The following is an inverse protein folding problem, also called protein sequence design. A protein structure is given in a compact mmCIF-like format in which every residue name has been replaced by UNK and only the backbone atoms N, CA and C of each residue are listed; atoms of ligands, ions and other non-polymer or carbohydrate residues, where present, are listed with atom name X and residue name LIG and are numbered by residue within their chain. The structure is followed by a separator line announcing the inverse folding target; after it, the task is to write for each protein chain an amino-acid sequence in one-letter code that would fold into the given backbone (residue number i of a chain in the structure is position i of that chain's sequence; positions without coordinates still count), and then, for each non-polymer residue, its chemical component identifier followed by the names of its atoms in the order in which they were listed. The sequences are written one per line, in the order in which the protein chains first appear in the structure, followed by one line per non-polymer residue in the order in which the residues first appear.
data_IF_420253847238
#
_entry.id   IF_420253847238
#
_cell.length_a   1.000
_cell.length_b   1.000
_cell.length_c   1.000
_cell.angle_alpha   90.00
_cell.angle_beta   90.00
_cell.angle_gamma   90.00
#
_symmetry.space_group_name_H-M   'P 1'
#
loop_
_entity.id
_entity.type
_entity.pdbx_description
1 polymer ?
#
# COMPACT_ATOMS: atom_id res chain seq x y z
N UNK A 1 3.24 3.85 25.56
CA UNK A 1 2.83 4.47 24.35
C UNK A 1 2.11 2.74 23.52
N UNK A 2 0.93 2.81 23.38
CA UNK A 2 0.09 1.81 23.16
C UNK A 2 0.72 1.70 21.23
N UNK A 3 1.06 0.63 20.77
CA UNK A 3 1.38 0.33 19.43
C UNK A 3 0.24 0.36 18.68
N UNK A 4 -1.07 0.54 19.00
CA UNK A 4 -2.96 0.29 18.49
C UNK A 4 -2.45 1.57 17.30
N UNK A 5 -2.15 2.61 17.43
CA UNK A 5 -2.07 3.41 16.45
C UNK A 5 -0.62 4.38 15.84
N UNK A 6 0.34 3.21 15.64
CA UNK A 6 1.34 3.73 15.24
C UNK A 6 2.08 2.75 14.54
N UNK A 7 2.47 3.40 12.82
CA UNK A 7 2.86 2.92 11.79
C UNK A 7 4.58 2.77 12.23
N UNK A 8 4.78 1.85 12.18
CA UNK A 8 6.40 1.65 11.83
C UNK A 8 6.75 1.80 10.31
N UNK A 9 8.00 2.37 9.38
CA UNK A 9 8.12 2.11 8.55
C UNK A 9 9.65 2.12 8.28
N UNK A 10 10.04 0.68 7.69
CA UNK A 10 11.15 -0.24 7.88
C UNK A 10 11.95 0.18 6.85
N UNK A 11 12.68 1.78 6.02
CA UNK A 11 12.56 2.12 5.02
C UNK A 11 14.28 1.54 4.84
N UNK A 12 14.64 0.73 3.64
CA UNK A 12 16.10 0.39 3.07
C UNK A 12 16.52 1.32 2.33
N UNK A 13 17.92 1.46 2.81
CA UNK A 13 18.93 2.38 1.74
C UNK A 13 19.13 1.64 0.41
N UNK A 14 19.23 2.39 -0.50
CA UNK A 14 19.66 1.42 -1.79
C UNK A 14 20.49 0.80 -2.50
N UNK A 15 20.29 -0.01 -2.75
CA UNK A 15 21.22 -1.32 -3.03
C UNK A 15 21.10 -2.59 -1.65
N UNK A 16 20.33 -1.87 -0.86
CA UNK A 16 20.06 -2.78 1.05
C UNK A 16 18.95 -3.39 1.28
N UNK A 17 18.34 -3.93 -0.04
CA UNK A 17 17.11 -4.35 0.23
C UNK A 17 16.99 -6.31 0.28
N UNK A 18 16.17 -6.60 0.89
CA UNK A 18 15.70 -7.96 1.29
C UNK A 18 15.78 -8.99 -0.27
N UNK A 19 15.96 -10.08 -0.40
CA UNK A 19 16.06 -10.79 -1.23
C UNK A 19 14.53 -11.45 -1.59
N UNK A 20 14.21 -11.00 -2.85
CA UNK A 20 12.62 -11.03 -3.45
C UNK A 20 12.15 -10.11 -3.90
N UNK A 21 12.57 -8.69 -3.37
CA UNK A 21 12.50 -7.46 -3.59
C UNK A 21 12.49 -6.97 -5.34
N UNK A 22 11.63 -6.67 -5.51
CA UNK A 22 11.24 -5.88 -7.38
C UNK A 22 10.67 -7.73 -8.17
N UNK A 23 10.70 -8.27 -7.48
CA UNK A 23 10.45 -9.71 -8.20
C UNK A 23 9.35 -10.52 -7.44
N UNK A 24 8.97 -10.83 -6.55
CA UNK A 24 8.33 -11.60 -5.47
C UNK A 24 7.42 -10.40 -4.46
N UNK A 25 8.06 -9.67 -4.39
CA UNK A 25 6.95 -7.94 -3.47
C UNK A 25 7.74 -6.90 -4.23
N UNK A 26 7.04 -5.66 -3.57
CA UNK A 26 7.53 -4.37 -3.75
C UNK A 26 7.58 -3.74 -2.21
N UNK A 27 6.69 -4.19 -1.21
CA UNK A 27 6.38 -3.91 0.00
C UNK A 27 6.12 -5.00 0.90
N UNK A 28 5.59 -5.15 1.70
CA UNK A 28 5.02 -5.52 2.76
C UNK A 28 4.93 -5.22 4.36
N UNK A 29 3.64 -5.39 4.78
CA UNK A 29 3.52 -5.08 6.50
C UNK A 29 3.30 -6.45 7.12
N UNK A 30 3.80 -6.77 7.98
CA UNK A 30 4.02 -7.45 8.94
C UNK A 30 3.77 -7.44 10.47
N UNK A 31 4.28 -8.19 11.44
CA UNK A 31 4.20 -8.03 12.70
C UNK A 31 5.28 -8.70 13.41
N UNK A 32 5.58 -8.39 15.01
CA UNK A 32 6.47 -9.02 15.47
C UNK A 32 6.21 -8.82 16.96
N UNK A 33 6.72 -9.23 17.71
CA UNK A 33 6.40 -9.49 19.10
C UNK A 33 7.67 -8.38 19.97
N UNK A 34 7.88 -7.78 21.07
CA UNK A 34 8.53 -6.45 21.60
C UNK A 34 8.49 -7.38 22.90
N UNK A 35 9.38 -6.05 24.00
CA UNK A 35 9.45 -6.38 25.21
C UNK A 35 8.37 -4.92 25.75
N UNK A 36 7.75 -3.88 24.50
CA UNK A 36 6.69 -3.21 24.69
C UNK A 36 5.45 -3.69 23.97
N UNK A 37 5.15 -5.04 23.76
CA UNK A 37 3.97 -5.12 23.26
C UNK A 37 4.07 -5.52 21.49
N UNK A 38 3.27 -5.46 21.07
CA UNK A 38 3.25 -6.43 19.68
C UNK A 38 3.74 -5.05 18.69
N UNK A 39 3.93 -5.10 17.71
CA UNK A 39 4.35 -3.68 16.96
C UNK A 39 4.02 -4.32 15.24
N UNK A 40 3.48 -3.67 14.41
CA UNK A 40 2.91 -3.88 13.39
C UNK A 40 4.16 -2.66 12.64
N UNK A 41 4.56 -3.16 11.53
CA UNK A 41 5.63 -2.29 10.65
C UNK A 41 5.46 -2.80 9.16
N UNK A 42 5.85 -2.06 8.03
CA UNK A 42 6.02 -2.19 6.59
C UNK A 42 7.25 -1.96 6.72
N UNK A 43 7.43 -2.80 6.19
CA UNK A 43 8.88 -3.52 5.29
C UNK A 43 8.60 -2.76 3.94
N UNK A 44 9.67 -1.73 3.59
CA UNK A 44 9.55 -0.61 2.43
C UNK A 44 10.97 -0.46 2.11
N UNK A 45 11.20 -1.55 1.18
CA UNK A 45 12.49 -1.35 0.08
C UNK A 45 12.54 -0.35 -0.40
N UNK A 46 13.97 0.26 -0.90
CA UNK A 46 14.34 1.68 -1.66
C UNK A 46 13.72 1.15 -3.23
N UNK A 47 12.52 1.33 -2.86
CA UNK A 47 11.35 1.09 -4.38
C UNK A 47 12.01 1.44 -5.80
N UNK A 48 12.98 2.29 -5.67
CA UNK A 48 13.40 2.96 -7.62
C UNK A 48 13.94 1.95 -7.53
N UNK A 49 14.67 1.36 -7.18
CA UNK A 49 15.81 0.04 -6.93
C UNK A 49 15.39 -0.65 -8.04
N UNK A 50 13.94 -1.02 -7.82
CA UNK A 50 13.07 -1.84 -8.39
C UNK A 50 12.42 -1.96 -9.62
N UNK A 51 12.67 -0.10 -9.96
CA UNK A 51 12.14 0.63 -11.47
C UNK A 51 10.68 -0.38 -11.85
N UNK A 52 10.42 -0.43 -12.56
CA UNK A 52 9.03 -0.60 -13.25
C UNK A 52 8.19 -1.74 -12.70
N UNK A 53 9.08 -2.86 -12.11
CA UNK A 53 8.64 -3.88 -11.64
C UNK A 53 8.19 -3.95 -10.02
N UNK A 54 7.95 -2.28 -9.48
CA UNK A 54 7.43 -2.09 -8.65
C UNK A 54 6.30 -1.02 -8.56
N UNK A 55 6.28 -0.50 -9.95
CA UNK A 55 5.27 0.63 -10.35
C UNK A 55 6.22 2.38 -10.93
N UNK A 56 7.64 1.91 -11.04
CA UNK A 56 7.95 3.05 -11.57
C UNK A 56 7.01 3.58 -12.82
N UNK A 57 6.73 4.84 -12.83
CA UNK A 57 6.21 5.59 -14.23
C UNK A 57 4.55 4.53 -14.65
N UNK A 58 4.53 3.91 -13.34
CA UNK A 58 2.81 3.31 -13.64
C UNK A 58 2.32 4.28 -13.99
N UNK A 59 1.20 4.14 -15.34
CA UNK A 59 0.31 4.65 -15.96
C UNK A 59 0.59 6.33 -16.20
N UNK A 60 1.80 6.31 -16.24
CA UNK A 60 2.55 7.71 -16.88
C UNK A 60 3.01 8.77 -15.47
N UNK A 61 2.41 8.34 -14.06
CA UNK A 61 2.43 9.12 -13.67
C UNK A 61 4.22 9.09 -12.64
N UNK A 62 5.15 8.92 -13.72
CA UNK A 62 6.31 9.63 -13.35
C UNK A 62 7.54 8.99 -12.76
N UNK A 63 8.40 8.64 -12.97
CA UNK A 63 10.01 7.52 -12.56
C UNK A 63 9.79 7.39 -10.91
N UNK A 64 9.24 7.91 -10.30
CA UNK A 64 8.61 7.67 -8.81
C UNK A 64 7.86 7.22 -8.30
N UNK A 65 6.71 6.79 -9.14
CA UNK A 65 5.37 6.81 -8.82
C UNK A 65 4.98 5.76 -7.75
N UNK A 66 6.05 4.14 -8.33
CA UNK A 66 5.82 3.14 -6.78
C UNK A 66 5.74 3.58 -5.82
N UNK A 67 7.13 4.79 -5.46
CA UNK A 67 6.88 5.35 -3.63
C UNK A 67 6.07 5.19 -3.18
N UNK A 68 4.83 6.18 -3.93
CA UNK A 68 3.47 6.33 -2.75
C UNK A 68 2.37 5.20 -3.11
N UNK A 69 2.40 4.58 -4.52
CA UNK A 69 1.80 3.69 -4.65
C UNK A 69 1.92 2.54 -3.55
N UNK A 70 3.11 2.20 -3.60
CA UNK A 70 3.36 0.65 -2.94
C UNK A 70 3.27 1.05 -1.14
N UNK A 71 3.54 2.26 -0.90
CA UNK A 71 3.81 2.69 0.73
C UNK A 71 2.27 2.97 1.12
N UNK A 72 1.33 3.68 0.13
CA UNK A 72 0.13 4.10 0.41
C UNK A 72 -1.06 2.74 0.33
N UNK A 73 -0.34 1.71 -0.17
CA UNK A 73 -1.14 0.37 -0.23
C UNK A 73 -0.94 -0.42 0.73
N UNK A 74 0.66 -0.51 1.52
CA UNK A 74 0.74 -1.03 2.76
C UNK A 74 0.14 -0.30 4.22
N UNK A 75 0.17 1.23 4.17
CA UNK A 75 -0.55 2.01 4.86
C UNK A 75 -1.99 1.68 5.12
N UNK A 76 -2.34 1.45 3.69
CA UNK A 76 -3.92 1.26 3.54
C UNK A 76 -4.44 -0.18 4.16
N UNK A 77 -3.59 -1.33 4.25
CA UNK A 77 -4.22 -2.47 4.87
C UNK A 77 -3.37 -2.82 6.28
N UNK A 78 -2.16 -1.85 6.59
CA UNK A 78 -2.02 -2.00 8.11
C UNK A 78 -3.20 -1.07 8.47
N UNK A 79 -3.76 -0.34 7.97
CA UNK A 79 -5.20 0.38 9.10
C UNK A 79 -5.85 -0.57 9.25
N UNK A 80 -6.32 -1.52 8.03
CA UNK A 80 -7.62 -2.40 8.78
C UNK A 80 -7.23 -3.48 9.10
N UNK A 81 -6.12 -4.00 8.71
CA UNK A 81 -5.50 -5.08 9.18
C UNK A 81 -4.00 -5.44 10.06
N UNK A 82 -3.64 -4.30 11.17
CA UNK A 82 -2.81 -3.89 11.54
C UNK A 82 -2.07 -4.98 11.89
N UNK A 83 -2.11 -6.41 12.07
CA UNK A 83 -1.35 -7.61 12.51
C UNK A 83 -1.90 -8.69 11.23
N UNK A 84 -0.99 -9.10 10.47
CA UNK A 84 -1.70 -9.76 9.13
C UNK A 84 -2.82 -10.70 9.75
N UNK A 85 -4.05 -11.13 8.89
CA UNK A 85 -4.78 -11.85 9.22
C UNK A 85 -5.92 -11.74 10.29
N UNK A 86 -5.34 -10.99 11.14
CA UNK A 86 -6.69 -10.34 12.05
C UNK A 86 -7.45 -9.41 11.63
N UNK A 87 -7.74 -8.84 10.63
CA UNK A 87 -8.30 -7.97 10.22
C UNK A 87 -9.58 -8.63 8.92
N UNK A 88 -9.50 -7.50 8.19
CA UNK A 88 -10.45 -7.29 7.28
C UNK A 88 -9.77 -7.84 5.74
N UNK A 89 -10.39 -9.62 5.20
CA UNK A 89 -9.48 -10.07 4.10
C UNK A 89 -10.95 -10.42 3.06
N UNK A 90 -11.31 -10.63 1.99
CA UNK A 90 -11.69 -11.27 1.00
C UNK A 90 -11.81 -12.60 1.51
N UNK A 91 -12.96 -13.51 0.41
CA UNK A 91 -12.70 -15.21 0.70
C UNK A 91 -11.36 -15.57 0.05
N UNK A 92 -10.37 -14.89 -0.74
CA UNK A 92 -9.14 -15.20 -1.19
C UNK A 92 -7.92 -15.21 -0.35
N UNK A 93 -8.43 -14.22 0.43
CA UNK A 93 -7.38 -13.69 1.58
C UNK A 93 -6.64 -12.44 1.14
N UNK A 94 -6.98 -11.73 -0.05
CA UNK A 94 -6.96 -10.59 -0.46
C UNK A 94 -7.07 -9.14 0.31
N UNK A 95 -6.83 -8.32 0.65
CA UNK A 95 -7.07 -7.18 1.39
C UNK A 95 -7.38 -6.08 0.83
N UNK A 96 -7.59 -4.96 1.33
CA UNK A 96 -8.38 -3.16 0.51
C UNK A 96 -7.37 -2.96 -0.85
N UNK A 97 -6.00 -3.18 -0.14
CA UNK A 97 -4.91 -2.60 -1.23
C UNK A 97 -4.89 -3.89 -2.16
N UNK A 98 -4.88 -5.02 -1.64
CA UNK A 98 -4.49 -5.87 -2.73
C UNK A 98 -5.53 -6.25 -3.82
N UNK A 99 -7.19 -6.00 -3.42
CA UNK A 99 -7.97 -5.67 -4.38
C UNK A 99 -8.21 -5.08 -5.49
N UNK A 100 -7.15 -3.98 -5.34
CA UNK A 100 -7.71 -2.67 -6.23
C UNK A 100 -5.80 -2.81 -6.81
N UNK A 101 -4.62 -3.36 -6.75
CA UNK A 101 -3.28 -3.34 -6.93
C UNK A 101 -3.32 -3.17 -8.42
N UNK A 102 -2.50 -1.76 -8.96
CA UNK A 102 -2.06 -2.23 -10.62
C UNK A 102 -3.08 -2.05 -11.67
N UNK A 103 -4.07 -1.52 -11.08
CA UNK A 103 -5.09 -0.96 -11.85
C UNK A 103 -4.81 0.31 -12.78
N UNK A 104 -4.37 0.05 -14.34
CA UNK A 104 -3.97 0.80 -15.39
C UNK A 104 -4.97 1.57 -16.11
N UNK A 105 -6.64 1.28 -16.23
CA UNK A 105 -7.52 2.08 -16.74
C UNK A 105 -8.53 1.78 -16.29
N UNK A 106 -9.44 3.07 -16.33
CA UNK A 106 -11.33 2.57 -16.07
C UNK A 106 -11.12 2.94 -14.16
N UNK A 107 -12.04 2.86 -13.82
CA UNK A 107 -12.28 2.20 -12.53
C UNK A 107 -11.40 2.31 -11.33
N UNK A 108 -11.26 3.13 -10.72
CA UNK A 108 -9.93 2.24 -9.67
C UNK A 108 -8.46 2.86 -10.30
N UNK A 109 -8.44 2.86 -11.41
CA UNK A 109 -7.16 2.99 -12.27
C UNK A 109 -6.04 4.25 -11.11
N UNK A 110 -4.75 4.05 -10.97
CA UNK A 110 -3.66 4.76 -10.07
C UNK A 110 -3.56 5.85 -11.27
N UNK A 111 -3.91 6.83 -9.92
CA UNK A 111 -3.49 8.22 -10.37
C UNK A 111 -3.17 9.14 -9.61
N UNK A 112 -3.02 10.59 -9.76
CA UNK A 112 -2.19 11.24 -9.41
C UNK A 112 -3.49 11.85 -8.21
N UNK A 113 -3.21 11.74 -6.74
CA UNK A 113 -4.33 12.54 -5.81
C UNK A 113 -4.05 13.47 -5.22
N UNK A 114 -4.32 15.03 -5.14
CA UNK A 114 -4.34 16.28 -4.66
C UNK A 114 -4.96 16.08 -2.88
N UNK A 115 -3.81 16.34 -2.32
CA UNK A 115 -4.57 16.08 -0.98
C UNK A 115 -4.66 17.74 -0.58
N UNK A 116 -5.41 18.15 0.88
CA UNK A 116 -5.85 19.34 1.02
C UNK A 116 -4.77 20.23 1.56
N UNK A 117 -3.26 19.63 1.10
CA UNK A 117 -2.33 20.85 1.92
C UNK A 117 -1.56 21.35 0.36
N UNK A 118 -2.66 20.76 -0.63
CA UNK A 118 -2.01 21.10 -2.16
C UNK A 118 -1.31 20.21 -2.93
N UNK A 119 -0.43 19.14 -2.15
CA UNK A 119 0.36 18.16 -2.59
C UNK A 119 -0.49 17.38 -3.38
N UNK A 120 0.38 16.43 -4.43
CA UNK A 120 -0.16 15.79 -5.47
C UNK A 120 0.70 14.26 -5.07
N UNK A 121 0.20 13.65 -5.40
CA UNK A 121 1.10 11.84 -5.45
C UNK A 121 0.23 11.01 -5.63
N UNK A 122 1.03 10.27 -6.52
CA UNK A 122 0.96 8.89 -7.44
C UNK A 122 -0.20 7.74 -6.44
N UNK A 123 -0.81 7.32 -6.38
CA UNK A 123 -1.92 6.46 -5.58
C UNK A 123 -2.35 5.50 -6.41
N UNK A 124 -2.53 4.40 -5.72
CA UNK A 124 -3.57 2.93 -6.38
C UNK A 124 -4.91 3.43 -5.41
N UNK A 125 -5.93 2.81 -5.83
CA UNK A 125 -7.50 3.12 -5.18
C UNK A 125 -7.31 1.95 -4.37
N UNK A 126 -8.24 2.15 -3.23
CA UNK A 126 -8.22 0.98 -2.56
C UNK A 126 -10.39 0.96 -2.50
N UNK A 127 -10.17 -0.74 -2.08
CA UNK A 127 -11.71 -1.16 -2.37
C UNK A 127 -12.82 -0.68 -0.63
N UNK A 128 -13.51 0.03 -1.12
CA UNK A 128 -14.51 0.11 -0.55
C UNK A 128 -15.37 -0.64 -0.61
N UNK A 129 -16.50 -1.48 0.36
CA UNK A 129 -17.68 -2.05 -0.23
C UNK A 129 -19.06 -0.82 -0.07
N UNK A 130 -18.63 0.48 0.43
CA UNK A 130 -20.02 1.05 0.09
C UNK A 130 -20.00 1.76 -1.23
N UNK A 131 -19.31 1.53 -2.34
CA UNK A 131 -19.54 1.83 -3.37
C UNK A 131 -20.17 0.95 -4.25
N UNK A 132 -20.91 1.93 -5.95
CA UNK A 132 -21.28 1.01 -6.61
C UNK A 132 -22.95 0.34 -5.76
N UNK A 133 -23.70 1.17 -5.12
CA UNK A 133 -25.01 1.03 -4.33
C UNK A 133 -24.46 -0.32 -3.51
N UNK A 134 -23.78 -0.09 -2.36
CA UNK A 134 -23.06 -0.68 -1.20
C UNK A 134 -22.72 -2.46 -2.21
N UNK A 135 -22.14 -2.54 -3.32
CA UNK A 135 -22.03 -3.85 -4.03
C UNK A 135 -20.25 -3.92 -4.20
N UNK A 136 -19.57 -2.76 -4.09
CA UNK A 136 -18.17 -2.79 -3.69
C UNK A 136 -17.21 -2.25 -5.01
N UNK A 137 -16.35 -2.07 -4.52
CA UNK A 137 -15.17 -1.77 -5.73
C UNK A 137 -14.02 -1.09 -5.69
N UNK A 138 -13.42 -0.48 -6.56
CA UNK A 138 -11.85 0.12 -6.31
C UNK A 138 -12.23 1.58 -6.06
N UNK A 139 -11.54 2.67 -5.41
CA UNK A 139 -12.06 4.10 -5.73
C UNK A 139 -10.49 4.93 -5.27
N UNK A 140 -10.33 6.33 -5.51
CA UNK A 140 -9.36 6.82 -4.98
C UNK A 140 -9.42 7.56 -3.91
N UNK A 141 -11.38 7.86 -3.84
CA UNK A 141 -11.91 8.54 -3.26
C UNK A 141 -13.41 8.09 -3.09
N UNK A 142 -13.93 8.27 -1.98
CA UNK A 142 -15.33 7.68 -1.88
C UNK A 142 -15.77 8.69 -0.79
N UNK A 143 -17.29 9.55 -0.79
CA UNK A 143 -18.11 9.98 0.62
C UNK A 143 -18.38 9.62 1.56
#
# INVERSE_FOLDING_TARGET
ASNSSVQYVIATASGNNSRGFGSQYCAYHSATSSTVGNVAYTNLPYITDAGASCGANFNGLGPKAGITIVSGHEMAETLTDQFPNGGWLDSSGGENGDKCAWISSGQGASADVTFPNGSSFPVQSLWSNAFNNNSGGCVLSFP
#
